data_IF_698701964280
#
_entry.id   IF_698701964280
#
_cell.length_a   1.000
_cell.length_b   1.000
_cell.length_c   1.000
_cell.angle_alpha   90.00
_cell.angle_beta   90.00
_cell.angle_gamma   90.00
#
_symmetry.space_group_name_H-M   'P 1'
#
loop_
_entity.id
_entity.type
_entity.pdbx_description
1 polymer ?
#
# COMPACT_ATOMS: atom_id res chain seq x y z
N UNK A 1 11.08 7.89 -12.87
CA UNK A 1 10.40 9.04 -11.62
C UNK A 1 11.84 8.48 -10.83
N UNK A 2 13.06 9.10 -10.11
CA UNK A 2 14.08 8.78 -9.46
C UNK A 2 13.86 8.50 -8.08
N UNK A 3 12.36 9.15 -7.80
CA UNK A 3 12.48 8.48 -6.07
C UNK A 3 11.69 7.05 -5.97
N UNK A 4 10.87 6.73 -7.32
CA UNK A 4 10.10 5.72 -7.52
C UNK A 4 10.98 4.57 -7.76
N UNK A 5 12.27 5.34 -8.92
CA UNK A 5 13.22 3.85 -9.28
C UNK A 5 14.16 3.08 -7.71
N UNK A 6 14.31 4.42 -7.30
CA UNK A 6 14.85 4.51 -5.65
C UNK A 6 14.32 3.17 -4.94
N UNK A 7 13.09 3.43 -4.84
CA UNK A 7 12.50 2.61 -3.96
C UNK A 7 12.09 1.11 -4.24
N UNK A 8 12.04 1.03 -5.78
CA UNK A 8 12.15 -0.30 -6.60
C UNK A 8 14.01 -0.92 -6.49
N UNK A 9 14.56 0.38 -6.27
CA UNK A 9 16.10 -1.01 -5.92
C UNK A 9 16.31 -0.83 -4.64
N UNK A 10 15.79 -0.16 -3.94
CA UNK A 10 15.54 -0.79 -2.38
C UNK A 10 14.70 -1.95 -2.05
N UNK A 11 13.78 -2.43 -3.04
CA UNK A 11 13.35 -3.51 -2.75
C UNK A 11 13.90 -4.53 -3.15
N UNK A 12 14.58 -4.37 -4.39
CA UNK A 12 15.29 -5.48 -5.11
C UNK A 12 16.77 -5.87 -4.22
N UNK A 13 17.14 -4.62 -3.50
CA UNK A 13 18.01 -4.79 -2.23
C UNK A 13 18.16 -5.89 -1.03
N UNK A 14 16.76 -5.83 -0.61
CA UNK A 14 16.36 -5.92 0.83
C UNK A 14 15.52 -7.80 0.63
N UNK A 15 15.00 -7.70 0.00
CA UNK A 15 14.66 -9.22 -0.88
C UNK A 15 15.72 -10.14 -0.67
N UNK A 16 16.56 -9.71 -1.20
CA UNK A 16 17.84 -10.49 -0.83
C UNK A 16 18.68 -10.81 0.81
N UNK A 17 18.43 -10.45 1.45
CA UNK A 17 18.75 -10.78 3.11
C UNK A 17 17.57 -10.91 4.09
N UNK A 18 16.17 -10.76 3.65
CA UNK A 18 15.24 -10.63 4.33
C UNK A 18 13.89 -12.12 3.78
N UNK A 19 13.68 -12.40 4.55
CA UNK A 19 12.46 -13.32 4.18
C UNK A 19 11.13 -12.86 3.44
N UNK A 20 11.15 -11.57 4.70
CA UNK A 20 9.87 -10.56 4.10
C UNK A 20 10.69 -9.37 4.35
N UNK A 21 10.10 -8.43 3.30
CA UNK A 21 10.02 -6.91 3.52
C UNK A 21 8.87 -6.10 3.32
N UNK A 22 8.76 -5.32 4.11
CA UNK A 22 7.64 -4.08 4.06
C UNK A 22 8.06 -2.93 3.42
N UNK A 23 7.55 -2.64 2.76
CA UNK A 23 7.77 -1.09 2.15
C UNK A 23 6.32 -0.12 1.92
N UNK A 24 6.65 0.98 2.53
CA UNK A 24 5.23 2.09 3.02
C UNK A 24 5.62 3.05 1.38
N UNK A 25 4.15 2.80 0.64
CA UNK A 25 4.38 3.88 -0.61
C UNK A 25 2.64 3.56 -0.83
N UNK A 26 2.13 4.98 -1.30
CA UNK A 26 1.08 5.28 -1.70
C UNK A 26 0.77 4.62 -3.70
N UNK A 27 1.89 4.34 -3.98
CA UNK A 27 1.91 3.63 -5.01
C UNK A 27 0.22 3.79 -5.79
N UNK A 28 -0.87 5.40 -5.81
CA UNK A 28 -1.88 5.23 -6.38
C UNK A 28 -2.06 5.10 -7.57
N UNK A 29 -0.91 4.98 -8.44
CA UNK A 29 -1.41 4.84 -9.82
C UNK A 29 -0.90 3.54 -10.66
N UNK A 30 -1.26 2.99 -11.31
CA UNK A 30 -1.07 1.53 -11.95
C UNK A 30 0.55 1.61 -12.76
N UNK A 31 0.44 2.64 -13.08
CA UNK A 31 2.13 3.28 -13.58
C UNK A 31 3.26 3.13 -12.12
N UNK A 32 3.05 3.73 -11.54
CA UNK A 32 3.74 3.43 -10.10
C UNK A 32 3.95 2.09 -9.67
N UNK A 33 2.78 1.30 -10.00
CA UNK A 33 2.87 -0.14 -9.38
C UNK A 33 3.52 -0.79 -10.30
N UNK A 34 3.80 -0.76 -12.01
CA UNK A 34 4.02 -1.07 -12.33
C UNK A 34 5.98 -1.22 -12.70
N UNK A 35 6.07 0.25 -12.63
CA UNK A 35 7.53 0.62 -11.97
C UNK A 35 7.93 -0.29 -10.56
N UNK A 36 7.54 -0.28 -9.76
CA UNK A 36 7.85 -1.41 -8.75
C UNK A 36 7.92 -2.82 -8.98
N UNK A 37 6.78 -3.19 -9.66
CA UNK A 37 7.27 -4.41 -10.33
C UNK A 37 8.60 -4.55 -11.41
N UNK A 38 9.06 -4.15 -11.89
CA UNK A 38 10.14 -3.73 -12.86
C UNK A 38 11.35 -4.38 -12.25
N UNK A 39 11.34 -5.85 -12.56
CA UNK A 39 12.74 -6.33 -11.98
C UNK A 39 12.37 -6.90 -10.25
N UNK A 40 11.06 -6.95 -9.77
CA UNK A 40 10.80 -7.59 -8.69
C UNK A 40 9.91 -8.43 -9.17
N UNK A 41 9.97 -10.07 -9.42
CA UNK A 41 9.05 -10.88 -9.57
C UNK A 41 8.54 -10.86 -8.10
N UNK A 42 8.76 -11.11 -7.13
CA UNK A 42 8.58 -11.51 -5.88
C UNK A 42 7.72 -10.16 -4.72
N UNK A 43 7.75 -9.18 -5.72
CA UNK A 43 6.99 -7.99 -4.79
C UNK A 43 5.52 -8.17 -5.42
N UNK A 44 4.87 -7.98 -4.44
CA UNK A 44 3.02 -7.91 -3.88
C UNK A 44 2.88 -6.52 -3.27
N UNK A 45 1.41 -6.05 -3.74
CA UNK A 45 0.99 -5.20 -2.93
C UNK A 45 -0.24 -5.54 -2.34
N UNK A 46 0.21 -4.56 -0.60
CA UNK A 46 -1.36 -4.63 0.11
C UNK A 46 -2.34 -3.59 0.05
N UNK A 47 -3.18 -3.32 -0.74
CA UNK A 47 -4.04 -2.07 -0.58
C UNK A 47 -5.06 -2.45 0.45
N UNK A 48 -4.44 -1.60 1.72
CA UNK A 48 -5.17 -0.61 2.24
C UNK A 48 -6.56 0.27 1.35
N UNK A 49 -7.29 -1.00 1.53
CA UNK A 49 -8.81 -0.18 0.84
C UNK A 49 -9.67 0.06 1.93
N UNK A 50 -9.82 1.32 1.86
CA UNK A 50 -11.11 2.33 2.35
C UNK A 50 -12.06 3.57 2.07
N UNK A 51 -13.16 3.77 2.19
CA UNK A 51 -13.85 4.64 1.83
C UNK A 51 -13.37 6.22 2.36
N UNK A 52 -13.74 7.32 1.58
CA UNK A 52 -12.94 8.32 1.96
C UNK A 52 -13.65 9.06 3.48
N UNK A 53 -15.26 8.64 3.43
CA UNK A 53 -15.65 8.90 5.02
C UNK A 53 -14.92 7.93 5.97
N UNK A 54 -14.35 6.94 5.81
CA UNK A 54 -13.95 5.93 7.02
C UNK A 54 -11.88 6.88 7.19
N UNK A 55 -11.78 6.99 6.10
CA UNK A 55 -9.95 7.48 5.98
C UNK A 55 -10.59 8.87 6.78
N UNK A 56 -11.13 9.91 6.22
CA UNK A 56 -11.14 11.01 6.67
C UNK A 56 -11.96 11.13 8.49
N UNK A 57 -12.37 10.12 8.81
CA UNK A 57 -12.49 9.95 9.81
C UNK A 57 -11.83 9.73 10.96
N UNK A 58 -11.13 8.60 10.32
CA UNK A 58 -9.55 7.98 11.06
C UNK A 58 -8.59 9.00 11.09
N UNK A 59 -8.65 10.19 10.12
CA UNK A 59 -7.38 10.99 10.46
C UNK A 59 -7.63 12.69 11.21
N UNK A 60 -9.33 12.70 11.49
CA UNK A 60 -9.68 13.69 12.01
C UNK A 60 -9.76 13.25 13.82
N UNK A 61 -9.80 12.07 13.82
CA UNK A 61 -9.50 11.43 15.73
C UNK A 61 -7.88 11.83 15.95
N UNK A 62 -7.09 11.76 14.83
CA UNK A 62 -5.70 11.74 15.05
C UNK A 62 -5.29 13.11 16.33
N UNK A 63 -5.43 13.27 17.47
CA UNK A 63 -4.70 14.59 18.21
C UNK A 63 -2.83 15.25 17.04
N UNK A 64 -2.95 15.96 16.54
CA UNK A 64 -2.14 16.54 15.75
C UNK A 64 -2.13 17.42 14.51
N UNK A 65 -1.12 17.72 14.08
CA UNK A 65 -1.34 18.76 12.74
C UNK A 65 -1.24 18.58 11.40
N UNK A 66 -2.19 17.33 11.32
CA UNK A 66 -2.82 16.71 9.80
C UNK A 66 -4.12 16.83 9.26
N UNK A 67 -3.87 18.20 9.21
CA UNK A 67 -5.53 18.58 8.51
C UNK A 67 -5.42 19.68 7.34
N UNK A 68 -4.80 18.27 6.33
CA UNK A 68 -5.37 19.20 5.52
C UNK A 68 -6.24 18.39 4.46
N UNK A 69 -7.41 18.54 4.72
CA UNK A 69 -8.81 17.49 3.60
C UNK A 69 -8.72 17.30 2.45
N UNK A 70 -8.03 18.79 1.52
CA UNK A 70 -7.42 18.72 0.14
C UNK A 70 -6.13 17.85 0.12
N UNK A 71 -5.50 16.97 0.79
CA UNK A 71 -4.74 16.04 0.92
C UNK A 71 -5.17 14.77 0.55
N UNK A 72 -6.19 14.61 1.40
CA UNK A 72 -7.15 13.11 1.26
C UNK A 72 -8.05 13.55 -0.40
N UNK A 73 -8.30 14.35 -0.59
CA UNK A 73 -9.04 14.76 -1.70
C UNK A 73 -7.73 14.55 -2.84
N UNK A 74 -6.70 15.19 -3.06
CA UNK A 74 -5.76 14.91 -4.36
C UNK A 74 -5.77 13.22 -3.76
N UNK A 75 -5.33 12.54 -2.66
CA UNK A 75 -5.02 10.88 -3.43
C UNK A 75 -6.29 10.43 -3.77
N UNK A 76 -7.36 10.50 -3.46
CA UNK A 76 -8.38 9.85 -4.08
C UNK A 76 -8.51 10.52 -5.41
N UNK A 77 -8.83 11.84 -6.09
CA UNK A 77 -8.27 12.06 -7.15
C UNK A 77 -7.26 11.17 -8.00
N UNK A 78 -6.15 11.02 -7.56
CA UNK A 78 -4.85 10.60 -7.91
C UNK A 78 -4.84 8.49 -7.84
N UNK A 79 -5.92 8.33 -7.05
CA UNK A 79 -6.38 6.92 -7.28
C UNK A 79 -6.70 6.01 -7.98
N UNK A 80 -5.99 5.19 -9.16
CA UNK A 80 -6.68 4.30 -10.46
C UNK A 80 -6.31 2.99 -8.84
N UNK A 81 -7.50 2.59 -8.56
CA UNK A 81 -7.88 1.15 -8.04
C UNK A 81 -7.20 0.63 -8.47
N UNK A 82 -6.20 -0.89 -8.21
CA UNK A 82 -6.10 -2.10 -8.91
C UNK A 82 -6.94 -2.70 -9.07
N UNK A 83 -6.81 -2.75 -10.85
CA UNK A 83 -7.93 -3.66 -11.73
C UNK A 83 -8.06 -5.19 -11.02
N UNK A 84 -8.36 -6.47 -11.75
CA UNK A 84 -9.33 -7.70 -11.52
C UNK A 84 -7.21 -8.38 -12.16
N UNK A 85 -7.01 -7.66 -13.09
CA UNK A 85 -5.65 -7.57 -14.04
C UNK A 85 -4.60 -8.05 -12.94
N UNK A 86 -4.24 -7.23 -12.01
CA UNK A 86 -3.23 -6.84 -11.22
C UNK A 86 -3.33 -8.00 -10.08
N UNK A 87 -2.91 -9.14 -10.42
CA UNK A 87 -3.35 -10.61 -9.91
C UNK A 87 -2.53 -10.17 -8.32
N UNK A 88 -1.10 -9.74 -8.47
CA UNK A 88 0.00 -9.26 -7.12
C UNK A 88 -0.63 -8.67 -5.90
N UNK A 89 -1.77 -8.13 -6.22
CA UNK A 89 -2.54 -6.81 -5.28
C UNK A 89 -3.44 -7.54 -4.65
N UNK A 90 -3.45 -7.40 -2.75
CA UNK A 90 -4.30 -7.89 -2.42
C UNK A 90 -4.78 -6.87 -1.48
N UNK A 91 -6.19 -6.74 -1.56
CA UNK A 91 -7.03 -5.54 -1.17
C UNK A 91 -7.38 -5.93 0.55
N UNK A 92 -7.26 -5.33 1.40
CA UNK A 92 -7.25 -5.50 2.92
C UNK A 92 -7.99 -3.96 3.60
N UNK A 93 -9.74 -4.62 3.94
CA UNK A 93 -10.51 -3.82 4.49
C UNK A 93 -9.63 -3.04 5.82
N UNK A 94 -10.17 -1.31 5.37
CA UNK A 94 -9.76 -0.83 6.45
C UNK A 94 -10.42 -0.44 7.84
N UNK A 95 -11.46 -0.63 7.26
CA UNK A 95 -12.82 -0.06 8.36
C UNK A 95 -13.57 -1.53 9.41
N UNK A 96 -11.99 -1.09 9.79
CA UNK A 96 -12.30 -2.16 11.38
C UNK A 96 -11.20 -1.64 12.17
N UNK A 97 -11.51 -2.27 13.51
CA UNK A 97 -9.96 -2.01 14.57
C UNK A 97 -8.59 -2.38 13.99
N UNK A 98 -7.55 -1.54 14.27
CA UNK A 98 -6.08 -1.79 13.93
C UNK A 98 -5.78 -3.22 14.46
N UNK A 99 -5.87 -3.79 15.37
CA UNK A 99 -5.60 -5.02 15.69
C UNK A 99 -6.28 -5.99 14.36
N UNK A 100 -7.29 -5.71 13.74
CA UNK A 100 -8.04 -6.81 13.05
C UNK A 100 -7.27 -6.40 11.38
N UNK A 101 -6.82 -5.41 11.48
CA UNK A 101 -6.49 -5.53 10.06
C UNK A 101 -4.94 -5.58 9.66
N UNK A 102 -4.04 -5.48 10.98
CA UNK A 102 -3.21 -6.11 11.15
C UNK A 102 -3.21 -7.74 11.32
N UNK A 103 -3.85 -7.95 11.40
CA UNK A 103 -4.50 -9.98 11.75
C UNK A 103 -4.69 -10.15 10.05
N UNK A 104 -5.29 -9.18 9.52
CA UNK A 104 -5.39 -9.51 8.20
C UNK A 104 -4.28 -9.65 6.88
N UNK A 105 -3.74 -8.23 7.30
CA UNK A 105 -2.67 -8.25 6.59
C UNK A 105 -1.08 -9.31 6.73
N UNK A 106 -1.04 -9.79 7.94
CA UNK A 106 -0.29 -10.61 8.51
C UNK A 106 -1.15 -12.32 8.34
N UNK A 107 -2.00 -12.46 8.18
CA UNK A 107 -2.60 -13.88 7.31
C UNK A 107 -2.46 -13.81 6.20
N UNK A 108 -2.20 -12.25 4.98
CA UNK A 108 -2.13 -12.28 3.82
C UNK A 108 -0.53 -13.07 3.43
N UNK A 109 -0.04 -11.92 4.18
CA UNK A 109 1.30 -12.58 4.29
C UNK A 109 2.26 -13.86 4.06
N UNK A 110 1.55 -14.32 5.65
CA UNK A 110 1.99 -16.36 5.54
C UNK A 110 1.22 -16.79 4.56
N UNK A 111 0.42 -16.74 3.80
CA UNK A 111 -0.40 -17.64 2.62
C UNK A 111 0.70 -17.11 1.70
N UNK A 112 1.53 -16.17 1.27
CA UNK A 112 2.56 -16.14 0.54
C UNK A 112 4.14 -16.27 0.45
N UNK A 113 4.33 -16.45 1.95
CA UNK A 113 5.70 -17.05 2.45
C UNK A 113 5.72 -18.78 2.85
N UNK A 114 4.58 -19.45 2.84
CA UNK A 114 4.01 -20.81 3.20
C UNK A 114 4.65 -21.85 2.06
#
# INVERSE_FOLDING_TARGET
MPWLKALNDAAYAMQRTNDVSLIICSSLKKKYRDCLREGNENLSFIYMKGDFDVIERRLMARKGHFQKPKMLESQFAALEEPGLEEHDVAAINIDQPLDDVVADVIRHIKSKTA
#
